data_IF_650042367456
#
_entry.id   IF_650042367456
#
_cell.length_a   1.000
_cell.length_b   1.000
_cell.length_c   1.000
_cell.angle_alpha   90.00
_cell.angle_beta   90.00
_cell.angle_gamma   90.00
#
_symmetry.space_group_name_H-M   'P 1'
#
loop_
_entity.id
_entity.type
_entity.pdbx_description
1 polymer ?
#
# COMPACT_ATOMS: atom_id res chain seq x y z
N UNK A 1 -0.83 29.27 -2.43
CA UNK A 1 -1.04 27.93 -3.13
C UNK A 1 -1.85 27.92 -4.73
N UNK A 2 -1.42 28.24 -6.05
CA UNK A 2 -2.19 28.68 -6.97
C UNK A 2 -2.96 27.54 -6.71
N UNK A 3 -3.99 27.10 -7.37
CA UNK A 3 -4.43 26.11 -8.07
C UNK A 3 -4.20 25.63 -9.56
N UNK A 4 -3.56 24.33 -9.62
CA UNK A 4 -3.02 24.01 -11.06
C UNK A 4 -4.04 23.29 -11.78
N UNK A 5 -5.45 23.33 -11.17
CA UNK A 5 -6.32 22.54 -12.05
C UNK A 5 -7.01 23.21 -13.51
N UNK A 6 -6.93 24.92 -13.44
CA UNK A 6 -6.92 24.74 -15.01
C UNK A 6 -6.28 24.41 -16.27
N UNK A 7 -4.89 24.51 -15.47
CA UNK A 7 -3.90 23.99 -16.27
C UNK A 7 -3.79 22.60 -17.10
N UNK A 8 -4.15 21.61 -15.69
CA UNK A 8 -4.15 19.91 -15.62
C UNK A 8 -4.97 19.80 -16.55
N UNK A 9 -6.73 20.09 -17.09
CA UNK A 9 -7.43 20.23 -17.57
C UNK A 9 -7.41 19.78 -19.01
N UNK A 10 -6.37 20.74 -19.37
CA UNK A 10 -6.01 20.83 -21.15
C UNK A 10 -5.34 19.84 -21.42
N UNK A 11 -4.01 18.93 -20.74
CA UNK A 11 -3.35 18.08 -20.95
C UNK A 11 -3.88 16.84 -21.10
N UNK A 12 -3.87 16.09 -21.89
CA UNK A 12 -3.98 14.35 -22.02
C UNK A 12 -3.71 13.68 -21.33
N UNK A 13 -4.41 13.44 -20.69
CA UNK A 13 -3.71 12.51 -19.88
C UNK A 13 -2.76 10.91 -20.39
N UNK A 14 -1.86 10.44 -19.56
CA UNK A 14 -1.35 9.37 -20.56
C UNK A 14 -1.50 8.62 -19.99
N UNK A 15 -1.79 7.20 -21.18
CA UNK A 15 -2.29 5.55 -21.33
C UNK A 15 -1.48 5.34 -19.69
N UNK A 16 -1.79 5.19 -18.39
CA UNK A 16 -0.87 4.23 -17.47
C UNK A 16 -0.50 2.87 -17.72
N UNK A 17 0.57 2.42 -18.11
CA UNK A 17 0.84 1.25 -17.37
C UNK A 17 1.32 0.68 -16.72
N UNK A 18 0.71 -0.31 -15.91
CA UNK A 18 1.27 -0.99 -14.77
C UNK A 18 2.53 -1.79 -14.82
N UNK A 19 3.65 -1.52 -14.08
CA UNK A 19 4.55 -2.75 -14.32
C UNK A 19 4.55 -4.04 -13.56
N UNK A 20 5.51 -4.71 -14.18
CA UNK A 20 5.10 -6.22 -13.08
C UNK A 20 5.56 -6.02 -11.49
N UNK A 21 4.70 -6.51 -10.94
CA UNK A 21 5.31 -6.49 -9.41
C UNK A 21 6.14 -7.09 -9.22
N UNK A 22 7.06 -6.29 -8.29
CA UNK A 22 8.61 -6.80 -7.89
C UNK A 22 8.47 -6.58 -6.17
N UNK A 23 7.73 -6.12 -5.66
CA UNK A 23 7.56 -5.82 -4.38
C UNK A 23 6.15 -6.27 -3.64
N UNK A 24 5.49 -6.56 -2.20
CA UNK A 24 4.63 -6.55 -1.98
C UNK A 24 4.75 -6.39 -0.65
N UNK A 25 4.77 -5.07 0.19
CA UNK A 25 4.40 -4.52 0.96
C UNK A 25 3.14 -4.65 1.73
N UNK A 26 2.89 -5.28 3.33
CA UNK A 26 2.03 -5.18 3.48
C UNK A 26 2.54 -4.74 5.09
N UNK A 27 1.33 -3.78 5.68
CA UNK A 27 0.83 -3.50 7.19
C UNK A 27 0.19 -5.04 7.53
N UNK A 28 0.98 -5.53 8.93
CA UNK A 28 0.18 -6.48 9.33
C UNK A 28 -0.60 -5.66 10.38
N UNK A 29 -0.63 -4.52 10.59
CA UNK A 29 -1.77 -3.99 11.82
C UNK A 29 -1.14 -2.43 11.79
N UNK A 30 -2.36 -2.17 12.44
CA UNK A 30 -1.64 -0.73 12.94
C UNK A 30 -1.31 -0.54 14.96
N UNK A 31 -1.28 -1.66 15.52
CA UNK A 31 -0.45 -1.44 16.89
C UNK A 31 0.83 -1.33 17.10
N UNK A 32 1.13 -0.35 17.31
CA UNK A 32 2.37 0.29 17.43
C UNK A 32 2.72 0.91 18.89
N UNK A 33 4.39 1.14 19.27
CA UNK A 33 3.98 1.30 20.85
C UNK A 33 4.55 2.75 21.14
N UNK A 34 4.50 3.71 19.96
CA UNK A 34 4.58 4.78 19.71
C UNK A 34 3.32 5.44 18.87
N UNK A 35 3.02 6.39 18.72
CA UNK A 35 1.96 7.46 18.18
C UNK A 35 3.14 8.79 17.61
N UNK A 36 3.82 8.13 16.43
CA UNK A 36 4.75 9.60 16.07
C UNK A 36 4.05 10.61 15.37
N UNK A 37 4.15 11.45 15.07
CA UNK A 37 3.54 12.87 14.79
C UNK A 37 3.20 12.75 13.32
N UNK A 38 4.27 11.96 12.55
CA UNK A 38 4.65 12.04 10.95
C UNK A 38 4.36 10.45 10.89
N UNK A 39 3.60 9.80 11.49
CA UNK A 39 2.97 8.46 10.88
C UNK A 39 1.83 8.94 9.56
N UNK A 40 2.36 8.11 8.90
CA UNK A 40 1.58 8.29 7.51
C UNK A 40 0.37 7.05 7.56
N UNK A 41 0.38 6.29 8.57
CA UNK A 41 -0.59 4.89 8.42
C UNK A 41 -1.24 5.76 9.91
N UNK A 42 -1.24 6.64 10.74
CA UNK A 42 -1.40 6.73 12.35
C UNK A 42 -1.44 5.32 12.94
N UNK A 43 -0.40 4.75 12.87
CA UNK A 43 -0.57 3.76 13.99
C UNK A 43 -0.51 4.11 15.58
N UNK A 44 -0.20 3.59 16.75
CA UNK A 44 -0.40 3.64 17.55
C UNK A 44 -0.71 2.19 18.77
N UNK A 45 -0.57 3.00 20.04
CA UNK A 45 -0.68 2.26 21.01
C UNK A 45 -1.79 1.70 21.68
N UNK A 46 -2.89 2.15 20.93
CA UNK A 46 -4.45 2.37 21.19
C UNK A 46 -5.19 1.52 20.18
N UNK A 47 -4.46 0.88 18.89
CA UNK A 47 -5.12 0.55 17.73
C UNK A 47 -5.08 -0.95 18.05
N UNK A 48 -6.49 -1.31 17.51
CA UNK A 48 -6.07 -2.88 17.84
C UNK A 48 -6.20 -3.52 16.04
N UNK A 49 -6.29 -3.23 15.40
CA UNK A 49 -6.83 -3.49 13.92
C UNK A 49 -4.94 -4.32 13.40
N UNK A 50 -5.04 -5.57 14.06
CA UNK A 50 -4.20 -6.78 13.40
C UNK A 50 -5.00 -7.39 12.43
N UNK A 51 -3.73 -8.05 11.69
CA UNK A 51 -4.00 -9.20 10.73
C UNK A 51 -4.23 -10.42 10.79
N UNK A 52 -5.38 -11.24 10.76
CA UNK A 52 -5.53 -12.61 11.36
C UNK A 52 -4.75 -13.19 10.81
N UNK A 53 -4.26 -15.08 10.80
CA UNK A 53 -3.02 -15.95 10.77
C UNK A 53 -4.28 -16.06 9.30
N UNK A 54 -5.49 -16.38 8.96
CA UNK A 54 -6.07 -16.93 7.39
C UNK A 54 -5.96 -15.96 6.62
N UNK A 55 -5.65 -14.76 6.97
CA UNK A 55 -5.39 -13.42 5.72
C UNK A 55 -3.72 -13.30 5.34
N UNK A 56 -3.19 -13.92 6.93
CA UNK A 56 -1.76 -13.87 6.45
C UNK A 56 -1.11 -15.35 5.48
N UNK A 57 -2.02 -16.18 5.93
CA UNK A 57 -1.90 -17.25 4.75
C UNK A 57 -2.05 -16.90 3.38
N UNK A 58 -3.37 -16.27 3.46
CA UNK A 58 -3.76 -15.32 2.39
C UNK A 58 -3.03 -15.18 1.30
N UNK A 59 -2.29 -14.06 1.87
CA UNK A 59 -0.99 -13.12 1.46
C UNK A 59 0.58 -14.16 0.82
N UNK A 60 0.78 -15.18 1.81
CA UNK A 60 1.64 -16.19 1.71
C UNK A 60 1.48 -16.93 0.40
N UNK A 61 0.11 -17.01 0.07
CA UNK A 61 -0.78 -18.35 -1.08
C UNK A 61 -0.20 -16.61 -2.81
N UNK A 62 -1.10 -15.92 -2.10
CA UNK A 62 -0.78 -15.01 -3.67
C UNK A 62 0.71 -14.29 -3.79
N UNK A 63 1.79 -14.69 -2.74
CA UNK A 63 3.22 -14.54 -3.17
C UNK A 63 3.91 -15.41 -3.72
N UNK A 64 2.95 -16.81 -3.31
CA UNK A 64 3.69 -17.83 -3.93
C UNK A 64 3.35 -18.28 -5.63
N UNK A 65 1.83 -17.59 -5.74
CA UNK A 65 1.57 -17.94 -6.98
C UNK A 65 1.65 -16.63 -7.90
N UNK A 66 2.84 -15.56 -7.54
CA UNK A 66 3.28 -15.02 -8.24
C UNK A 66 4.57 -15.32 -8.79
N UNK A 67 5.51 -15.99 -8.39
CA UNK A 67 6.67 -16.86 -8.37
C UNK A 67 7.36 -17.11 -9.76
N UNK A 68 6.12 -17.68 -10.71
CA UNK A 68 5.97 -17.68 -12.06
C UNK A 68 5.92 -16.67 -12.75
N UNK A 69 5.82 -15.64 -12.46
CA UNK A 69 6.09 -14.59 -13.25
C UNK A 69 7.18 -13.42 -13.43
N UNK A 70 8.43 -13.82 -12.46
CA UNK A 70 9.42 -12.89 -12.34
C UNK A 70 10.51 -13.28 -12.91
N UNK A 71 10.92 -14.18 -14.06
CA UNK A 71 11.77 -14.20 -15.06
C UNK A 71 10.99 -14.12 -16.46
#
# INVERSE_FOLDING_TARGET
MRDPWPRLRELPFPPLRRRALSTLQVNLGYRCNIACLHCHVNAGPTRKEEMTRETIDLVLRFLAEQRGRWI
#
